data_IF_342021779727
#
_entry.id   IF_342021779727
#
_cell.length_a   1.000
_cell.length_b   1.000
_cell.length_c   1.000
_cell.angle_alpha   90.00
_cell.angle_beta   90.00
_cell.angle_gamma   90.00
#
_symmetry.space_group_name_H-M   'P 1'
#
loop_
_entity.id
_entity.type
_entity.pdbx_description
1 polymer ?
#
# COMPACT_ATOMS: atom_id res chain seq x y z
N UNK A 1 -45.36 -5.14 63.21
CA UNK A 1 -44.46 -5.94 62.98
C UNK A 1 -43.36 -5.93 62.09
N UNK A 2 -42.59 -4.85 62.62
CA UNK A 2 -41.68 -4.20 62.65
C UNK A 2 -39.89 -5.25 62.61
N UNK A 3 -39.45 -4.13 62.11
CA UNK A 3 -37.79 -4.96 61.52
C UNK A 3 -37.15 -4.79 60.47
N UNK A 4 -36.66 -4.29 59.79
CA UNK A 4 -35.52 -3.50 60.15
C UNK A 4 -34.29 -3.16 59.24
N UNK A 5 -34.17 -1.90 58.87
CA UNK A 5 -32.89 -1.35 58.44
C UNK A 5 -31.62 -2.38 58.91
N UNK A 6 -30.57 -2.81 58.19
CA UNK A 6 -28.97 -1.99 58.88
C UNK A 6 -28.33 -1.39 57.70
N UNK A 7 -28.00 -0.14 57.84
CA UNK A 7 -27.20 0.77 57.43
C UNK A 7 -25.64 -0.41 57.05
N UNK A 8 -24.90 0.03 56.16
CA UNK A 8 -23.67 -0.58 56.02
C UNK A 8 -23.42 0.37 54.49
N UNK A 9 -22.04 1.81 54.88
CA UNK A 9 -20.82 2.24 53.97
C UNK A 9 -21.08 2.06 52.43
N UNK A 10 -21.32 3.51 52.24
CA UNK A 10 -20.37 4.25 51.54
C UNK A 10 -18.95 3.55 50.63
N UNK A 11 -18.68 3.51 49.36
CA UNK A 11 -17.82 3.22 48.23
C UNK A 11 -17.80 4.61 47.59
N UNK A 12 -17.66 5.94 48.11
CA UNK A 12 -17.93 7.01 47.06
C UNK A 12 -16.62 6.71 45.83
N UNK A 13 -16.71 5.83 44.68
CA UNK A 13 -15.52 6.02 43.47
C UNK A 13 -15.84 6.01 42.18
N UNK A 14 -17.18 7.20 41.97
CA UNK A 14 -18.05 7.85 40.90
C UNK A 14 -17.00 9.01 40.14
N UNK A 15 -15.55 9.25 40.43
CA UNK A 15 -15.48 10.75 40.34
C UNK A 15 -14.04 10.91 40.31
N UNK A 16 -13.21 10.21 39.47
CA UNK A 16 -11.78 10.49 39.24
C UNK A 16 -10.91 9.91 38.03
N UNK A 17 -11.23 9.49 36.69
CA UNK A 17 -10.57 9.07 35.77
C UNK A 17 -11.10 9.82 34.59
N UNK A 18 -10.32 11.07 34.17
CA UNK A 18 -10.49 11.71 33.01
C UNK A 18 -9.06 11.90 33.27
N UNK A 19 -8.11 11.36 32.74
CA UNK A 19 -6.54 11.43 31.68
C UNK A 19 -5.69 10.43 31.82
N UNK A 20 -6.27 9.81 30.58
CA UNK A 20 -5.50 9.09 29.95
C UNK A 20 -6.03 8.64 28.65
N UNK A 21 -6.64 9.21 27.66
CA UNK A 21 -6.74 9.33 26.01
C UNK A 21 -5.22 9.43 25.84
N UNK A 22 -4.22 8.55 26.23
CA UNK A 22 -3.29 8.80 24.71
C UNK A 22 -4.09 8.43 23.80
N UNK A 23 -4.50 9.38 22.47
CA UNK A 23 -4.27 8.82 21.24
C UNK A 23 -3.26 8.45 21.04
N UNK A 24 -3.19 7.22 20.45
CA UNK A 24 -1.71 6.81 19.60
C UNK A 24 -2.23 7.78 18.51
N UNK A 25 -1.23 8.43 18.54
CA UNK A 25 -1.16 8.66 17.05
C UNK A 25 -0.14 8.24 16.56
N UNK A 26 -1.11 7.32 15.56
CA UNK A 26 -0.71 6.51 14.43
C UNK A 26 0.23 7.60 13.31
N UNK A 27 1.79 7.39 14.17
CA UNK A 27 2.78 7.77 13.65
C UNK A 27 2.72 7.44 11.68
N UNK A 28 1.79 8.18 11.07
CA UNK A 28 1.83 7.78 9.72
C UNK A 28 3.21 7.55 8.69
N UNK A 29 3.81 6.23 8.70
CA UNK A 29 4.73 5.71 8.56
C UNK A 29 4.70 6.49 7.05
N UNK A 30 5.43 7.43 6.71
CA UNK A 30 5.68 7.54 4.85
C UNK A 30 5.57 6.11 4.19
N UNK A 31 3.92 6.30 3.30
CA UNK A 31 4.18 4.71 2.22
C UNK A 31 5.41 4.59 1.86
N UNK A 32 6.10 5.56 1.35
CA UNK A 32 7.69 5.30 0.67
C UNK A 32 8.22 4.50 1.47
N UNK A 33 8.66 4.44 3.00
CA UNK A 33 9.34 3.59 3.51
C UNK A 33 8.90 2.22 4.21
N UNK A 34 7.81 2.28 4.01
CA UNK A 34 7.06 0.81 4.27
C UNK A 34 7.39 -0.24 3.59
N UNK A 35 7.68 -1.71 4.08
CA UNK A 35 7.49 -2.90 3.29
C UNK A 35 6.45 -3.99 4.28
N UNK A 36 5.46 -4.41 3.07
CA UNK A 36 4.70 -4.89 3.47
C UNK A 36 4.73 -6.78 3.08
N UNK A 37 4.91 -7.86 3.37
CA UNK A 37 4.94 -9.24 3.39
C UNK A 37 3.39 -9.79 3.95
N UNK A 38 2.85 -10.72 3.40
CA UNK A 38 2.23 -11.44 3.76
C UNK A 38 2.55 -13.26 3.85
N UNK A 39 3.15 -13.64 4.87
CA UNK A 39 3.87 -15.38 4.68
C UNK A 39 3.03 -15.75 4.84
N UNK A 40 1.63 -16.07 5.80
CA UNK A 40 0.76 -17.14 5.78
C UNK A 40 0.34 -17.24 4.35
N UNK A 41 -0.44 -16.06 3.60
CA UNK A 41 -0.79 -16.39 2.03
C UNK A 41 0.71 -17.12 0.84
N UNK A 42 1.70 -16.44 1.02
CA UNK A 42 2.81 -17.35 0.27
C UNK A 42 2.63 -18.50 0.86
N UNK A 43 2.09 -19.04 1.94
CA UNK A 43 2.77 -20.47 1.99
C UNK A 43 1.78 -21.53 1.68
N UNK A 44 0.64 -20.58 1.31
CA UNK A 44 -0.85 -21.51 0.44
C UNK A 44 -1.24 -21.40 -1.14
N UNK A 45 -0.26 -20.40 -1.35
CA UNK A 45 -0.30 -19.83 -2.89
C UNK A 45 0.50 -19.32 -3.64
N UNK A 46 1.28 -19.93 -4.52
CA UNK A 46 2.29 -19.26 -5.41
C UNK A 46 2.33 -17.70 -5.75
N UNK A 47 3.20 -17.10 -6.03
CA UNK A 47 3.15 -16.03 -6.39
C UNK A 47 3.43 -16.13 -7.68
N UNK A 48 2.33 -15.64 -8.57
CA UNK A 48 2.39 -15.31 -10.31
C UNK A 48 2.15 -14.51 -10.93
N UNK A 49 2.48 -14.44 -12.19
CA UNK A 49 1.61 -13.42 -12.98
C UNK A 49 -0.30 -13.36 -12.76
N UNK A 50 -0.98 -14.63 -12.42
CA UNK A 50 -2.15 -14.39 -11.85
C UNK A 50 -2.74 -14.29 -10.89
N UNK A 51 -1.83 -14.63 -9.96
CA UNK A 51 -2.08 -14.15 -8.25
C UNK A 51 -1.52 -13.37 -7.67
N UNK A 52 -0.57 -12.15 -8.06
CA UNK A 52 0.51 -11.41 -7.53
C UNK A 52 -0.77 -10.37 -7.57
N UNK A 53 -1.84 -10.07 -8.39
CA UNK A 53 -2.84 -8.74 -8.32
C UNK A 53 -3.57 -9.27 -7.19
N UNK A 54 -4.17 -10.90 -6.30
CA UNK A 54 -4.85 -10.86 -5.49
C UNK A 54 -4.08 -10.93 -4.18
N UNK A 55 -2.56 -11.62 -4.24
CA UNK A 55 -1.83 -11.04 -2.96
C UNK A 55 -1.50 -9.32 -2.76
N UNK A 56 -1.22 -8.51 -3.73
CA UNK A 56 -1.15 -6.99 -3.36
C UNK A 56 -2.48 -6.46 -2.77
N UNK A 57 -3.62 -6.88 -3.20
CA UNK A 57 -4.60 -6.31 -3.01
C UNK A 57 -5.16 -6.86 -1.51
N UNK A 58 -4.02 -7.21 -0.69
CA UNK A 58 -4.21 -6.93 0.62
C UNK A 58 -3.07 -6.78 1.32
N UNK A 59 -2.35 -6.10 0.43
CA UNK A 59 -1.29 -4.76 1.10
C UNK A 59 -1.90 -3.90 1.25
N UNK A 60 -1.22 -2.53 2.79
CA UNK A 60 -1.83 -1.92 2.72
C UNK A 60 -1.69 -0.62 1.46
N UNK A 61 -1.14 -1.01 0.85
CA UNK A 61 -1.03 0.00 -0.79
C UNK A 61 -1.98 -0.24 -1.90
N UNK A 62 -2.68 -0.77 -1.03
CA UNK A 62 -4.45 -1.42 -2.29
C UNK A 62 -5.51 -0.20 -1.90
N UNK A 63 -6.06 0.40 -2.95
CA UNK A 63 -6.92 1.18 -2.58
C UNK A 63 -8.74 0.41 -2.66
N UNK A 64 -8.78 0.30 -1.82
CA UNK A 64 -10.34 -0.45 -1.70
C UNK A 64 -11.70 0.20 -2.40
N UNK A 65 -11.44 1.16 -2.75
CA UNK A 65 -12.44 2.14 -3.42
C UNK A 65 -11.67 1.89 -5.12
N UNK A 66 -10.90 1.14 -5.64
CA UNK A 66 -10.54 1.18 -6.72
C UNK A 66 -11.52 0.79 -7.72
N UNK A 67 -11.32 0.79 -9.10
CA UNK A 67 -12.02 0.07 -10.17
C UNK A 67 -11.90 -1.62 -9.57
N UNK A 68 -10.57 -2.04 -9.59
CA UNK A 68 -10.62 -3.55 -9.43
C UNK A 68 -11.55 -4.23 -8.52
N UNK A 69 -11.66 -3.54 -7.31
CA UNK A 69 -12.70 -3.91 -6.40
C UNK A 69 -14.19 -3.82 -6.47
N UNK A 70 -14.44 -2.74 -7.22
CA UNK A 70 -15.80 -2.53 -7.75
C UNK A 70 -15.99 -4.14 -9.23
N UNK A 71 -15.03 -4.64 -9.69
CA UNK A 71 -15.04 -5.65 -10.30
C UNK A 71 -15.02 -6.73 -9.54
N UNK A 72 -14.23 -6.86 -9.21
CA UNK A 72 -14.28 -8.03 -8.05
C UNK A 72 -15.81 -8.67 -7.40
N UNK A 73 -16.32 -7.27 -6.72
CA UNK A 73 -17.85 -7.49 -5.60
C UNK A 73 -18.86 -7.51 -6.78
N UNK A 74 -18.84 -6.77 -8.46
CA UNK A 74 -19.15 -7.44 -8.99
C UNK A 74 -19.59 -8.84 -9.53
N UNK A 75 -18.42 -9.49 -9.82
CA UNK A 75 -18.21 -10.50 -10.34
C UNK A 75 -18.76 -11.62 -9.62
N UNK A 76 -18.45 -11.12 -7.92
CA UNK A 76 -19.04 -12.66 -7.32
C UNK A 76 -20.39 -12.45 -6.97
N UNK A 77 -20.99 -11.41 -7.61
CA UNK A 77 -22.42 -11.69 -7.73
C UNK A 77 -22.94 -11.63 -8.69
N UNK A 78 -22.50 -13.10 -9.85
CA UNK A 78 -23.08 -13.19 -11.03
C UNK A 78 -23.37 -12.21 -12.44
N UNK A 79 -22.66 -11.34 -11.81
CA UNK A 79 -23.47 -10.26 -13.22
C UNK A 79 -22.68 -10.87 -14.65
N UNK A 80 -23.62 -10.68 -15.57
CA UNK A 80 -23.31 -11.32 -16.77
C UNK A 80 -22.03 -10.69 -17.35
N UNK A 81 -20.74 -11.58 -17.54
CA UNK A 81 -19.85 -11.53 -18.37
C UNK A 81 -19.66 -10.29 -18.87
N UNK A 82 -18.73 -9.51 -19.24
CA UNK A 82 -18.62 -8.54 -20.07
C UNK A 82 -18.91 -8.75 -21.23
N UNK A 83 -19.73 -8.34 -22.00
CA UNK A 83 -20.42 -8.68 -23.60
C UNK A 83 -18.90 -8.87 -24.11
N UNK A 84 -18.74 -10.18 -25.11
CA UNK A 84 -17.55 -10.99 -25.17
C UNK A 84 -16.54 -11.75 -24.30
N UNK A 85 -17.18 -12.13 -23.24
CA UNK A 85 -16.50 -13.29 -22.32
C UNK A 85 -15.39 -12.51 -21.87
N UNK A 86 -14.78 -10.87 -21.76
CA UNK A 86 -13.98 -10.57 -21.16
C UNK A 86 -13.55 -10.70 -20.04
N UNK A 87 -11.80 -10.06 -20.14
CA UNK A 87 -11.44 -10.35 -18.92
C UNK A 87 -11.55 -9.60 -17.94
N UNK A 88 -10.51 -9.46 -17.33
CA UNK A 88 -10.17 -8.06 -16.07
C UNK A 88 -10.19 -6.65 -16.85
N UNK A 89 -8.83 -6.81 -17.71
CA UNK A 89 -8.99 -5.86 -18.15
C UNK A 89 -9.76 -4.78 -19.34
N UNK A 90 -10.41 -5.72 -20.17
CA UNK A 90 -11.86 -5.41 -20.59
C UNK A 90 -12.67 -4.16 -19.71
N UNK A 91 -13.28 -5.04 -18.88
CA UNK A 91 -14.03 -4.09 -18.24
C UNK A 91 -12.87 -2.21 -17.19
N UNK A 92 -12.28 -3.25 -16.98
CA UNK A 92 -11.55 -1.68 -16.51
C UNK A 92 -11.41 -0.48 -17.49
N UNK A 93 -10.90 -1.06 -18.68
CA UNK A 93 -11.16 -0.25 -19.64
C UNK A 93 -12.41 0.59 -19.92
N UNK A 94 -13.39 -0.31 -19.71
CA UNK A 94 -14.76 0.17 -19.48
C UNK A 94 -15.30 1.42 -18.42
N UNK A 95 -14.48 1.59 -17.75
CA UNK A 95 -14.69 2.67 -16.60
C UNK A 95 -13.68 4.01 -16.45
N UNK A 96 -13.62 4.79 -15.59
CA UNK A 96 -12.63 5.96 -15.20
C UNK A 96 -12.70 5.94 -13.72
N UNK A 97 -11.34 6.19 -13.68
CA UNK A 97 -11.20 6.14 -12.17
C UNK A 97 -9.43 5.50 -11.81
N UNK A 98 -9.51 5.20 -10.08
CA UNK A 98 -8.10 4.64 -10.16
C UNK A 98 -8.12 2.73 -10.48
N UNK A 99 -7.27 2.45 -10.50
CA UNK A 99 -7.18 1.15 -10.84
C UNK A 99 -5.31 0.72 -10.85
N UNK A 100 -5.52 -0.71 -10.67
CA UNK A 100 -4.39 -1.51 -10.80
C UNK A 100 -3.96 -2.48 -11.60
N UNK A 101 -2.76 -2.24 -12.27
CA UNK A 101 -2.55 -3.02 -13.45
C UNK A 101 -1.07 -4.03 -13.10
N UNK A 102 -0.53 -4.64 -13.33
CA UNK A 102 0.75 -5.26 -13.55
C UNK A 102 0.30 -5.93 -14.73
N UNK A 103 1.90 -5.35 -14.69
CA UNK A 103 2.50 -4.98 -15.88
C UNK A 103 3.65 -5.80 -16.10
N UNK A 104 3.63 -6.18 -17.20
CA UNK A 104 3.97 -7.50 -18.15
C UNK A 104 5.45 -7.47 -17.81
N UNK A 105 6.11 -8.55 -18.04
CA UNK A 105 7.52 -9.19 -18.18
C UNK A 105 8.30 -8.17 -19.06
N UNK A 106 7.74 -7.35 -19.93
CA UNK A 106 8.51 -6.57 -21.07
C UNK A 106 8.53 -5.07 -20.54
N UNK A 107 7.72 -4.73 -19.81
CA UNK A 107 7.83 -3.63 -19.25
C UNK A 107 8.71 -3.42 -17.90
N UNK A 108 9.25 -4.27 -17.43
CA UNK A 108 9.86 -4.14 -16.38
C UNK A 108 11.27 -3.85 -16.02
N UNK A 109 11.78 -3.21 -15.51
CA UNK A 109 13.05 -2.52 -15.51
C UNK A 109 14.12 -4.17 -15.84
N UNK A 110 15.13 -3.85 -16.47
CA UNK A 110 16.23 -4.41 -16.44
C UNK A 110 17.05 -5.17 -15.15
N UNK A 111 16.46 -5.93 -14.20
CA UNK A 111 17.46 -6.55 -13.01
C UNK A 111 18.37 -7.49 -13.69
N UNK A 112 19.75 -7.70 -13.12
CA UNK A 112 20.35 -8.96 -13.09
C UNK A 112 19.38 -10.19 -12.75
N UNK A 113 20.14 -11.08 -13.70
CA UNK A 113 19.55 -12.64 -14.19
C UNK A 113 18.69 -13.20 -12.44
N UNK A 114 19.61 -12.94 -11.56
CA UNK A 114 19.38 -13.53 -9.99
C UNK A 114 18.27 -12.42 -9.46
N UNK A 115 17.57 -11.74 -9.79
CA UNK A 115 16.61 -11.23 -9.45
C UNK A 115 15.00 -11.14 -10.11
N UNK A 116 15.36 -11.41 -12.03
CA UNK A 116 14.28 -11.32 -12.58
C UNK A 116 13.29 -11.94 -12.48
N UNK A 117 13.37 -13.58 -12.13
CA UNK A 117 12.73 -14.31 -11.92
C UNK A 117 11.06 -13.86 -10.61
N UNK A 118 11.48 -13.27 -10.05
CA UNK A 118 10.71 -12.90 -8.54
C UNK A 118 10.03 -11.50 -8.47
N UNK A 119 10.09 -11.10 -9.45
CA UNK A 119 10.23 -9.58 -9.79
C UNK A 119 8.36 -9.18 -10.35
N UNK A 120 7.29 -8.51 -9.63
CA UNK A 120 6.39 -8.55 -10.20
C UNK A 120 5.95 -6.66 -10.28
N UNK A 121 5.75 -6.03 -10.97
CA UNK A 121 5.52 -4.89 -11.26
C UNK A 121 3.92 -4.08 -10.79
N UNK A 122 3.67 -3.54 -10.31
CA UNK A 122 1.97 -3.20 -9.99
C UNK A 122 2.20 -2.13 -10.19
N UNK A 123 1.13 -1.24 -11.38
CA UNK A 123 0.67 0.43 -11.50
C UNK A 123 -0.52 0.78 -10.77
N UNK A 124 -0.25 1.41 -10.21
CA UNK A 124 -1.52 2.58 -9.85
C UNK A 124 -1.46 3.36 -10.61
N UNK A 125 -2.84 3.41 -11.34
CA UNK A 125 -3.09 4.76 -12.39
C UNK A 125 -4.48 4.93 -12.44
N UNK A 126 -4.30 6.52 -12.95
CA UNK A 126 -6.01 6.89 -13.18
C UNK A 126 -6.75 6.89 -14.72
N UNK A 127 -7.52 6.22 -14.87
CA UNK A 127 -8.24 6.15 -16.26
C UNK A 127 -8.66 7.06 -16.85
N UNK A 128 -8.65 7.69 -17.31
CA UNK A 128 -9.32 9.08 -18.01
C UNK A 128 -10.09 8.59 -19.35
N UNK A 129 -9.78 7.34 -19.96
CA UNK A 129 -10.39 7.00 -21.30
C UNK A 129 -10.07 5.72 -21.20
N UNK A 130 -10.59 4.30 -22.40
CA UNK A 130 -10.44 3.52 -22.45
C UNK A 130 -8.86 2.96 -22.70
N UNK A 131 -8.33 4.45 -23.33
CA UNK A 131 -6.79 3.77 -23.96
C UNK A 131 -5.93 5.02 -23.21
N UNK A 132 -6.69 6.04 -22.29
CA UNK A 132 -6.07 6.92 -21.86
C UNK A 132 -5.87 6.89 -20.32
N UNK A 133 -4.55 6.24 -19.51
CA UNK A 133 -4.61 6.38 -18.35
C UNK A 133 -3.11 6.90 -17.92
N UNK A 134 -3.01 7.95 -16.47
CA UNK A 134 -2.42 8.31 -16.18
C UNK A 134 -1.70 7.64 -14.81
N UNK A 135 0.04 7.78 -14.67
CA UNK A 135 0.44 6.52 -14.16
C UNK A 135 0.51 7.63 -12.68
N UNK A 136 0.26 6.95 -11.51
CA UNK A 136 0.45 7.96 -10.08
C UNK A 136 1.21 6.92 -9.50
N UNK A 137 1.31 5.76 -9.07
CA UNK A 137 2.53 5.29 -8.74
C UNK A 137 2.54 3.49 -9.57
N UNK A 138 4.11 3.33 -9.06
CA UNK A 138 4.61 1.17 -9.33
C UNK A 138 5.05 1.19 -7.55
N UNK A 139 4.36 -0.31 -7.48
CA UNK A 139 4.83 -1.17 -6.56
C UNK A 139 5.72 -2.20 -6.83
N UNK A 140 6.71 -2.54 -6.35
CA UNK A 140 7.67 -4.06 -7.01
C UNK A 140 7.26 -4.41 -5.66
N UNK A 141 7.12 -5.75 -5.83
CA UNK A 141 6.73 -7.00 -5.55
C UNK A 141 8.25 -8.25 -5.66
N UNK A 142 9.00 -7.96 -4.62
CA UNK A 142 9.96 -8.76 -4.88
C UNK A 142 10.29 -9.97 -3.77
N UNK A 143 9.70 -11.11 -4.30
CA UNK A 143 9.94 -11.75 -3.42
C UNK A 143 9.20 -12.26 -2.13
N UNK A 144 7.72 -11.93 -2.63
CA UNK A 144 6.54 -11.94 -1.44
C UNK A 144 6.58 -10.36 -1.05
N UNK A 145 7.85 -9.81 -0.76
CA UNK A 145 7.62 -8.21 0.13
C UNK A 145 7.55 -7.05 -0.86
N UNK A 146 6.27 -6.56 -0.84
CA UNK A 146 6.13 -5.11 -1.58
C UNK A 146 6.37 -3.71 -0.68
N UNK A 147 6.89 -3.11 -2.07
CA UNK A 147 7.25 -1.90 -1.63
C UNK A 147 6.93 -0.98 -2.63
N UNK A 148 6.60 0.51 -2.19
CA UNK A 148 6.54 1.77 -3.52
C UNK A 148 7.89 1.57 -3.95
N UNK A 149 7.66 1.94 -5.67
CA UNK A 149 8.99 2.27 -6.12
C UNK A 149 9.20 3.83 -5.49
N UNK A 150 10.29 4.66 -5.49
CA UNK A 150 10.93 5.63 -5.94
C UNK A 150 10.28 6.43 -7.15
N UNK A 151 9.84 7.60 -6.94
CA UNK A 151 9.41 8.69 -7.86
C UNK A 151 10.74 9.21 -8.55
N UNK A 152 10.52 9.62 -10.19
CA UNK A 152 12.02 10.24 -10.39
C UNK A 152 12.47 11.31 -9.62
N UNK A 153 11.69 12.21 -8.79
CA UNK A 153 11.42 13.23 -8.33
C UNK A 153 12.17 12.86 -7.00
N UNK A 154 11.91 12.10 -6.66
CA UNK A 154 12.45 11.43 -4.90
C UNK A 154 13.82 10.87 -5.47
N UNK A 155 14.37 10.33 -6.21
CA UNK A 155 15.51 9.88 -6.48
C UNK A 155 16.17 11.00 -6.67
N UNK A 156 16.23 12.12 -7.53
CA UNK A 156 16.66 13.30 -7.47
C UNK A 156 16.64 14.15 -6.44
N UNK A 157 15.72 14.07 -5.59
CA UNK A 157 15.55 14.72 -4.40
C UNK A 157 16.86 14.37 -3.75
N UNK A 158 16.41 13.31 -3.52
CA UNK A 158 17.42 12.20 -2.19
C UNK A 158 18.88 12.51 -2.83
N UNK A 159 19.34 12.42 -3.88
CA UNK A 159 20.72 12.70 -4.33
C UNK A 159 20.91 14.38 -4.16
N UNK A 160 20.53 15.01 -4.09
CA UNK A 160 20.85 16.51 -4.00
C UNK A 160 20.70 16.30 -2.63
N UNK A 161 19.92 16.07 -1.42
CA UNK A 161 19.97 16.10 -0.16
C UNK A 161 21.09 15.76 0.37
N UNK A 162 21.61 14.39 0.05
CA UNK A 162 23.13 13.48 0.04
C UNK A 162 24.07 14.77 -0.29
N UNK A 163 23.85 15.07 -1.49
CA UNK A 163 25.37 16.06 -1.66
C UNK A 163 25.06 16.58 -0.83
N UNK A 164 24.12 18.35 -0.38
CA UNK A 164 24.63 19.38 0.41
C UNK A 164 24.44 18.61 2.14
N UNK A 165 23.90 17.68 2.09
CA UNK A 165 24.72 16.95 3.49
C UNK A 165 26.30 16.85 3.60
N UNK A 166 27.07 15.98 2.82
CA UNK A 166 28.08 15.96 2.78
C UNK A 166 28.93 17.59 2.43
N UNK A 167 28.54 18.49 1.67
CA UNK A 167 28.77 19.47 1.46
C UNK A 167 28.94 20.17 2.92
N UNK A 168 27.72 20.31 3.55
CA UNK A 168 27.11 20.67 5.08
C UNK A 168 29.21 19.72 5.93
N UNK A 169 29.08 18.93 6.04
CA UNK A 169 29.32 17.99 7.06
C UNK A 169 31.29 18.12 6.63
N UNK A 170 31.29 18.31 5.21
CA UNK A 170 32.83 18.96 4.78
C UNK A 170 33.66 19.37 5.86
N UNK A 171 34.87 19.38 6.74
CA UNK A 171 35.33 20.02 7.35
C UNK A 171 36.21 20.88 7.12
N UNK A 172 35.87 22.07 6.64
CA UNK A 172 36.20 23.45 5.99
C UNK A 172 37.51 24.34 6.77
N UNK A 173 37.47 23.60 7.99
CA UNK A 173 38.62 23.90 8.76
C UNK A 173 40.23 24.13 8.90
N UNK A 174 40.16 23.22 7.72
CA UNK A 174 41.87 22.91 7.58
C UNK A 174 42.27 23.65 6.34
N UNK A 175 41.47 24.72 5.36
CA UNK A 175 41.99 25.44 4.17
C UNK A 175 41.83 26.87 4.74
N UNK A 176 42.23 27.21 5.86
CA UNK A 176 42.79 28.70 6.15
C UNK A 176 43.71 28.39 7.27
N UNK A 177 45.45 27.93 6.62
CA UNK A 177 46.71 28.58 6.96
C UNK A 177 47.41 29.57 5.99
#
# INVERSE_FOLDING_TARGET
MAGHEPQHSVSTDYVSALASGAADEEEETPLQHTVWCDTAWLTHFPLTEDTVMDYFARSPFYDRQCNNEVIRMQRNLQLPAAPGGAGMDDWLRSMVGVEYVSVGPEERPPLPVEYVHNLFVIRKQWRRAPDIADVLASYYVLNGSVYQAPTVVDVVLGAVEQSLQFLADAPWSNLRS
#
